data_IF_456976331623
#
_entry.id   IF_456976331623
#
_cell.length_a   1.000
_cell.length_b   1.000
_cell.length_c   1.000
_cell.angle_alpha   90.00
_cell.angle_beta   90.00
_cell.angle_gamma   90.00
#
_symmetry.space_group_name_H-M   'P 1'
#
loop_
_entity.id
_entity.type
_entity.pdbx_description
1 polymer ?
#
# COMPACT_ATOMS: atom_id res chain seq x y z
N UNK A 1 17.48 15.18 -0.06
CA UNK A 1 18.92 14.65 -0.62
C UNK A 1 19.18 13.46 -0.36
N UNK A 2 20.12 13.34 0.69
CA UNK A 2 20.53 12.09 1.05
C UNK A 2 19.94 10.73 1.02
N UNK A 3 18.78 10.53 1.35
CA UNK A 3 17.99 9.29 1.03
C UNK A 3 18.00 8.72 -0.53
N UNK A 4 17.87 9.19 -1.53
CA UNK A 4 17.84 9.30 -2.93
C UNK A 4 18.92 8.81 -3.01
N UNK A 5 20.47 9.08 -2.46
CA UNK A 5 21.36 8.79 -2.84
C UNK A 5 21.58 7.66 -2.43
N UNK A 6 21.39 7.05 -1.03
CA UNK A 6 21.64 5.96 0.18
C UNK A 6 20.80 4.77 -0.90
N UNK A 7 20.30 4.89 -1.54
CA UNK A 7 19.00 4.27 -2.38
C UNK A 7 19.56 3.81 -3.58
N UNK A 8 20.46 4.96 -4.29
CA UNK A 8 20.42 4.47 -5.32
C UNK A 8 22.36 3.78 -5.26
N UNK A 9 22.52 4.32 -4.44
CA UNK A 9 23.87 3.39 -3.82
C UNK A 9 23.74 2.03 -3.28
N UNK A 10 22.80 2.01 -2.65
CA UNK A 10 22.61 0.36 -2.02
C UNK A 10 22.16 -0.83 -3.15
N UNK A 11 21.37 0.09 -4.22
CA UNK A 11 20.82 -0.95 -5.13
C UNK A 11 22.04 -1.38 -6.25
N UNK A 12 23.27 -0.34 -5.90
CA UNK A 12 24.25 -0.61 -7.09
C UNK A 12 25.33 -1.59 -6.57
N UNK A 13 25.18 -0.83 -5.15
CA UNK A 13 26.47 -2.50 -4.43
C UNK A 13 25.73 -3.68 -4.27
N UNK A 14 24.14 -4.12 -3.70
CA UNK A 14 23.56 -5.20 -3.14
C UNK A 14 22.96 -5.71 -5.14
N UNK A 15 23.26 -5.44 -5.85
CA UNK A 15 22.45 -6.21 -7.36
C UNK A 15 23.15 -6.43 -7.95
N UNK A 16 23.25 -7.74 -8.02
CA UNK A 16 24.15 -8.66 -9.52
C UNK A 16 23.40 -9.31 -10.57
N UNK A 17 21.96 -9.28 -10.69
CA UNK A 17 21.18 -9.21 -11.38
C UNK A 17 21.02 -8.59 -12.14
N UNK A 18 21.03 -8.30 -13.85
CA UNK A 18 20.71 -7.53 -14.97
C UNK A 18 19.22 -6.54 -14.13
N UNK A 19 19.89 -5.02 -14.10
CA UNK A 19 18.89 -4.22 -14.02
C UNK A 19 19.04 -2.68 -14.77
N UNK A 20 18.12 -1.87 -14.70
CA UNK A 20 17.78 -0.92 -14.59
C UNK A 20 17.30 0.36 -13.80
N UNK A 21 18.04 1.10 -13.65
CA UNK A 21 17.05 2.15 -12.75
C UNK A 21 16.17 3.39 -13.05
N UNK A 22 15.20 3.58 -12.61
CA UNK A 22 14.53 5.01 -13.21
C UNK A 22 14.16 5.73 -12.08
N UNK A 23 14.48 6.56 -11.73
CA UNK A 23 13.92 7.78 -11.00
C UNK A 23 12.69 8.51 -11.58
N UNK A 24 11.58 8.21 -10.93
CA UNK A 24 10.65 9.66 -11.21
C UNK A 24 10.13 10.92 -10.14
N UNK A 25 11.05 12.02 -10.69
CA UNK A 25 10.77 13.15 -9.99
C UNK A 25 9.29 13.71 -10.28
N UNK A 26 8.74 14.23 -8.77
CA UNK A 26 7.57 14.37 -8.97
C UNK A 26 7.55 15.46 -8.56
N UNK A 27 8.62 16.71 -9.06
CA UNK A 27 8.92 18.13 -9.34
C UNK A 27 8.82 18.18 -7.72
N UNK A 28 10.23 17.78 -7.33
CA UNK A 28 10.90 17.90 -5.97
C UNK A 28 11.48 19.29 -5.57
N UNK A 29 10.76 20.19 -4.86
CA UNK A 29 11.31 21.33 -4.35
C UNK A 29 12.57 21.53 -4.23
N UNK A 30 13.19 20.61 -3.37
CA UNK A 30 14.91 20.57 -3.32
C UNK A 30 15.31 20.20 -4.54
N UNK A 31 14.77 20.32 -5.83
CA UNK A 31 15.85 20.06 -7.02
C UNK A 31 16.85 18.41 -6.88
N UNK A 32 16.16 17.32 -6.11
CA UNK A 32 17.08 16.40 -6.28
C UNK A 32 16.85 15.94 -7.37
N UNK A 33 16.06 16.05 -8.08
CA UNK A 33 15.73 15.47 -9.42
C UNK A 33 16.84 15.91 -10.53
N UNK A 34 17.23 17.43 -10.75
CA UNK A 34 18.35 17.59 -11.54
C UNK A 34 19.78 17.64 -10.77
N UNK A 35 19.50 17.60 -9.80
CA UNK A 35 20.97 17.34 -9.07
C UNK A 35 21.30 15.62 -9.74
N UNK A 36 20.66 14.87 -9.02
CA UNK A 36 20.97 14.00 -9.49
C UNK A 36 20.71 12.86 -10.86
N UNK A 37 20.19 13.60 -11.65
CA UNK A 37 19.97 13.52 -13.44
C UNK A 37 21.48 13.49 -14.04
N UNK A 38 22.76 14.80 -13.26
CA UNK A 38 23.52 15.45 -13.69
C UNK A 38 24.69 14.63 -13.13
N UNK A 39 24.50 13.66 -11.74
CA UNK A 39 25.02 12.76 -11.40
C UNK A 39 25.68 11.55 -11.79
N UNK A 40 24.52 11.01 -12.06
CA UNK A 40 24.17 9.48 -12.42
C UNK A 40 23.21 9.62 -13.82
N UNK A 41 24.31 9.69 -14.81
CA UNK A 41 24.21 10.16 -15.98
C UNK A 41 23.53 8.71 -17.03
N UNK A 42 23.93 7.67 -16.46
CA UNK A 42 23.31 6.75 -16.86
C UNK A 42 22.06 5.68 -15.93
N UNK A 43 21.94 6.32 -15.37
CA UNK A 43 20.37 6.28 -14.83
C UNK A 43 19.60 6.80 -15.10
N UNK A 44 18.23 6.56 -15.84
CA UNK A 44 17.28 7.54 -16.34
C UNK A 44 16.32 8.12 -15.52
N UNK A 45 16.40 9.13 -15.28
CA UNK A 45 15.71 10.38 -14.54
C UNK A 45 14.62 10.68 -15.28
N UNK A 46 12.95 10.52 -15.13
CA UNK A 46 11.68 11.23 -15.45
C UNK A 46 11.76 12.85 -14.54
N UNK A 47 11.55 13.62 -14.88
CA UNK A 47 11.62 14.85 -14.28
C UNK A 47 9.74 15.66 -14.54
N UNK A 48 9.21 15.65 -13.87
CA UNK A 48 7.43 15.79 -14.10
C UNK A 48 7.31 17.27 -13.85
N UNK A 49 6.93 17.82 -14.21
CA UNK A 49 6.19 19.61 -14.33
C UNK A 49 5.75 19.88 -13.26
N UNK A 50 5.32 18.93 -12.46
CA UNK A 50 3.84 19.13 -11.72
C UNK A 50 4.29 17.94 -10.54
N UNK A 51 3.96 18.35 -9.40
CA UNK A 51 3.27 16.62 -8.72
C UNK A 51 2.06 16.10 -9.19
N UNK A 52 2.07 15.22 -9.68
CA UNK A 52 1.18 14.19 -10.28
C UNK A 52 0.20 13.48 -9.39
N UNK A 53 1.14 13.23 -7.98
CA UNK A 53 0.93 12.29 -6.63
C UNK A 53 1.35 10.77 -7.05
N UNK A 54 1.61 9.68 -6.49
CA UNK A 54 2.18 8.72 -6.04
C UNK A 54 1.70 7.82 -7.20
N UNK A 55 0.45 7.67 -7.30
CA UNK A 55 0.00 6.81 -8.53
C UNK A 55 0.53 6.72 -9.43
N UNK A 56 0.45 8.13 -9.93
CA UNK A 56 0.53 8.46 -11.37
C UNK A 56 1.98 8.43 -11.47
N UNK A 57 3.11 8.86 -10.63
CA UNK A 57 4.47 8.70 -10.43
C UNK A 57 4.89 6.98 -11.04
N UNK A 58 4.65 6.15 -9.91
CA UNK A 58 4.81 5.26 -10.35
C UNK A 58 4.52 4.60 -11.55
N UNK A 59 3.23 4.55 -12.11
CA UNK A 59 2.70 4.38 -13.46
C UNK A 59 3.62 5.18 -15.00
N UNK A 60 4.16 6.20 -14.93
CA UNK A 60 5.25 7.07 -15.65
C UNK A 60 6.59 5.92 -15.27
N UNK A 61 6.90 5.35 -13.92
CA UNK A 61 8.09 4.45 -13.60
C UNK A 61 8.11 2.98 -14.46
N UNK A 62 7.11 2.72 -14.23
CA UNK A 62 6.61 1.41 -14.81
C UNK A 62 6.18 1.51 -16.41
N UNK A 63 5.50 2.36 -16.96
CA UNK A 63 5.39 2.50 -18.84
C UNK A 63 7.35 2.85 -18.99
N UNK A 64 7.73 3.21 -18.31
CA UNK A 64 9.21 3.61 -19.12
C UNK A 64 10.24 2.70 -19.20
N UNK A 65 10.02 1.20 -17.60
CA UNK A 65 10.33 0.01 -17.52
C UNK A 65 10.89 -0.77 -19.05
N UNK A 66 11.78 -1.48 -19.26
CA UNK A 66 12.09 -2.35 -20.19
C UNK A 66 12.04 -3.67 -19.79
N UNK A 67 12.13 -3.96 -17.84
CA UNK A 67 12.55 -5.39 -17.73
C UNK A 67 11.15 -6.07 -17.42
N UNK A 68 11.07 -7.59 -17.47
CA UNK A 68 10.43 -8.31 -17.50
C UNK A 68 9.75 -8.16 -15.71
N UNK A 69 9.99 -7.79 -15.16
CA UNK A 69 9.87 -7.31 -14.10
C UNK A 69 9.98 -6.23 -13.26
N UNK A 70 9.52 -5.74 -12.31
CA UNK A 70 9.40 -4.02 -11.86
C UNK A 70 9.89 -4.31 -11.01
N UNK A 71 10.44 -3.53 -10.05
CA UNK A 71 10.31 -3.28 -8.05
C UNK A 71 10.04 -2.14 -8.54
N UNK A 72 9.06 -1.49 -7.64
CA UNK A 72 8.91 -0.11 -7.28
C UNK A 72 9.79 0.32 -5.52
N UNK A 73 10.06 1.00 -5.13
CA UNK A 73 10.76 1.65 -4.40
C UNK A 73 11.01 3.03 -4.32
N UNK A 74 10.44 3.20 -2.94
CA UNK A 74 10.75 4.26 -2.23
C UNK A 74 12.37 5.01 -1.99
N UNK A 75 11.89 6.41 -2.23
CA UNK A 75 13.96 6.67 -2.15
C UNK A 75 14.26 7.01 -0.87
N UNK A 76 13.39 6.38 0.06
CA UNK A 76 13.83 6.94 1.35
C UNK A 76 14.24 5.27 2.37
N UNK A 77 14.86 3.95 1.45
CA UNK A 77 15.58 2.56 2.01
C UNK A 77 16.48 2.86 1.35
N UNK A 78 17.18 1.54 1.80
CA UNK A 78 18.13 0.92 1.82
C UNK A 78 17.77 -0.64 1.25
N UNK A 79 18.13 -1.25 0.57
CA UNK A 79 18.43 -2.89 0.05
C UNK A 79 19.11 -3.24 0.89
N UNK A 80 19.46 -4.46 1.20
CA UNK A 80 20.12 -5.38 1.68
C UNK A 80 20.90 -6.41 0.44
N UNK A 81 22.09 -7.10 1.02
CA UNK A 81 22.85 -7.97 0.30
C UNK A 81 21.90 -9.07 -0.28
N UNK A 82 21.66 -9.72 -1.29
CA UNK A 82 20.56 -10.74 -2.52
C UNK A 82 19.53 -10.42 -2.17
N UNK A 83 18.91 -8.71 -1.64
CA UNK A 83 17.00 -8.60 -2.19
C UNK A 83 16.39 -9.01 -2.87
N UNK A 84 17.20 -8.65 -4.05
CA UNK A 84 16.24 -8.95 -5.35
C UNK A 84 16.13 -10.32 -5.95
N UNK A 85 17.56 -10.87 -5.93
CA UNK A 85 17.72 -12.52 -5.70
C UNK A 85 16.99 -13.71 -4.98
N UNK A 86 16.52 -13.03 -3.76
CA UNK A 86 15.48 -13.25 -2.98
C UNK A 86 13.54 -13.62 -3.51
N UNK A 87 14.19 -12.23 -4.10
CA UNK A 87 12.69 -12.02 -4.85
C UNK A 87 12.52 -12.84 -6.28
N UNK A 88 13.29 -13.24 -6.77
CA UNK A 88 13.48 -14.18 -8.44
C UNK A 88 13.87 -15.54 -7.98
N UNK A 89 13.75 -16.06 -6.54
CA UNK A 89 13.85 -17.01 -6.40
C UNK A 89 12.51 -17.73 -5.54
N UNK A 90 11.77 -16.42 -5.28
CA UNK A 90 10.55 -16.90 -4.76
C UNK A 90 9.40 -16.79 -5.78
N UNK A 91 9.38 -15.69 -6.79
CA UNK A 91 9.03 -16.06 -8.44
C UNK A 91 8.78 -17.44 -8.88
N UNK A 92 10.26 -18.31 -8.98
CA UNK A 92 10.53 -19.22 -9.42
C UNK A 92 9.52 -19.79 -8.60
N UNK A 93 9.18 -19.88 -7.01
CA UNK A 93 8.67 -20.74 -6.50
C UNK A 93 6.58 -20.86 -6.73
N UNK A 94 6.85 -20.00 -6.68
CA UNK A 94 5.35 -18.80 -6.38
C UNK A 94 4.55 -18.17 -7.49
N UNK A 95 5.53 -17.62 -8.86
CA UNK A 95 4.85 -17.71 -10.03
C UNK A 95 4.35 -16.04 -9.87
N UNK A 96 3.31 -16.22 -11.02
CA UNK A 96 2.86 -14.64 -10.93
C UNK A 96 2.00 -14.18 -9.57
N UNK A 97 2.38 -13.36 -9.05
CA UNK A 97 2.19 -13.25 -7.97
C UNK A 97 2.66 -11.48 -7.45
N UNK A 98 2.36 -10.50 -6.46
CA UNK A 98 2.89 -9.59 -5.88
C UNK A 98 3.84 -9.75 -4.94
N UNK A 99 4.94 -8.99 -4.59
CA UNK A 99 5.64 -9.53 -3.80
C UNK A 99 6.39 -8.68 -2.61
N UNK A 100 6.97 -8.59 -1.36
CA UNK A 100 7.38 -7.46 -0.77
C UNK A 100 8.60 -7.97 0.64
N UNK A 101 9.01 -7.80 0.96
CA UNK A 101 10.17 -7.61 1.46
C UNK A 101 10.07 -7.80 2.99
N UNK A 102 10.78 -7.98 3.91
CA UNK A 102 10.90 -7.76 5.49
C UNK A 102 11.59 -6.22 5.23
N UNK A 103 10.95 -5.69 5.80
CA UNK A 103 11.25 -3.98 6.10
C UNK A 103 11.60 -3.52 8.02
N UNK A 104 12.97 -3.49 8.15
CA UNK A 104 13.27 -3.33 9.52
C UNK A 104 13.52 -0.94 9.49
N UNK A 105 12.99 -0.78 10.33
CA UNK A 105 13.39 0.79 10.23
C UNK A 105 14.83 0.90 10.54
N UNK A 106 15.37 1.85 9.62
CA UNK A 106 16.94 2.10 9.47
C UNK A 106 17.62 2.48 10.84
N UNK A 107 17.37 3.34 11.80
CA UNK A 107 17.68 3.77 12.55
C UNK A 107 17.35 3.13 14.14
N UNK A 108 16.64 2.08 13.59
CA UNK A 108 16.26 0.46 14.49
C UNK A 108 16.23 -0.41 14.40
N UNK A 109 17.44 -1.17 13.63
CA UNK A 109 16.98 -2.51 12.75
C UNK A 109 16.64 -3.74 13.84
N UNK A 110 16.53 -3.40 14.44
CA UNK A 110 15.92 -4.56 16.01
C UNK A 110 14.08 -4.36 15.35
N UNK A 111 13.96 -3.56 14.94
CA UNK A 111 12.22 -3.35 14.84
C UNK A 111 11.28 -3.11 13.71
N UNK A 112 10.70 -3.73 13.36
CA UNK A 112 9.75 -3.89 11.78
C UNK A 112 9.08 -2.92 11.66
N UNK A 113 9.49 -2.41 10.29
CA UNK A 113 8.69 -1.26 9.84
C UNK A 113 7.34 -1.90 9.45
N UNK A 114 7.50 -3.13 8.93
CA UNK A 114 6.39 -3.67 8.23
C UNK A 114 6.85 -5.15 7.79
N UNK A 115 5.77 -6.60 8.04
CA UNK A 115 6.38 -7.87 7.60
C UNK A 115 4.74 -8.18 6.37
N UNK A 116 3.88 -7.27 5.96
CA UNK A 116 3.38 -7.16 5.37
C UNK A 116 1.72 -6.26 5.29
N UNK A 117 1.27 -5.98 3.99
CA UNK A 117 0.38 -4.88 3.73
C UNK A 117 -1.48 -5.87 4.29
N UNK A 118 -2.11 -5.16 5.19
CA UNK A 118 -3.22 -6.45 5.74
C UNK A 118 -4.05 -5.21 5.51
N UNK A 119 -6.28 -5.92 4.93
CA UNK A 119 -6.16 -4.87 4.54
C UNK A 119 -8.04 -5.28 5.97
N UNK A 120 -8.78 -4.43 6.34
CA UNK A 120 -10.04 -4.71 7.07
C UNK A 120 -11.02 -4.74 6.05
N UNK A 121 -11.94 -5.46 6.57
CA UNK A 121 -13.35 -5.98 6.13
C UNK A 121 -13.82 -4.39 5.43
N UNK A 122 -13.53 -3.24 5.97
CA UNK A 122 -14.38 -2.11 6.32
C UNK A 122 -13.08 -0.95 5.11
N UNK A 123 -12.06 -1.46 4.36
CA UNK A 123 -11.14 -0.65 3.60
C UNK A 123 -10.20 -0.02 4.69
N UNK A 124 -10.10 -0.16 5.86
CA UNK A 124 -8.74 0.60 6.37
C UNK A 124 -7.73 -0.86 5.98
N UNK A 125 -6.46 0.25 5.61
CA UNK A 125 -5.13 -0.54 5.00
C UNK A 125 -4.33 -0.37 6.41
N UNK A 126 -3.15 -1.31 6.71
CA UNK A 126 -2.21 -1.34 7.81
C UNK A 126 -0.87 -1.81 7.60
N UNK A 127 -0.05 -1.63 8.10
CA UNK A 127 0.92 -2.64 8.21
C UNK A 127 1.16 -3.82 9.53
N UNK A 128 1.36 -4.79 8.78
CA UNK A 128 1.79 -5.84 9.68
C UNK A 128 2.66 -5.86 10.57
N UNK A 129 2.52 -6.16 11.84
CA UNK A 129 3.90 -6.06 12.80
C UNK A 129 4.59 -4.81 12.90
N UNK A 130 3.88 -3.72 12.53
CA UNK A 130 4.62 -1.92 12.34
C UNK A 130 5.07 -2.06 13.92
N UNK A 131 6.94 -1.62 14.25
CA UNK A 131 6.91 -1.24 15.78
C UNK A 131 7.05 -2.53 16.85
N UNK A 132 7.11 -3.54 16.36
CA UNK A 132 7.62 -4.92 17.12
C UNK A 132 9.19 -5.08 16.70
N UNK A 133 9.07 -5.89 17.82
CA UNK A 133 11.13 -6.50 17.74
C UNK A 133 11.08 -7.70 16.91
N UNK A 134 11.97 -7.62 16.17
CA UNK A 134 12.19 -8.66 15.51
C UNK A 134 13.05 -9.58 15.90
N UNK A 135 12.38 -10.71 16.55
CA UNK A 135 12.97 -11.84 17.48
C UNK A 135 13.07 -13.20 16.63
N UNK A 136 13.40 -13.14 15.42
CA UNK A 136 13.11 -14.31 14.57
C UNK A 136 11.80 -14.95 14.02
N UNK A 137 10.89 -14.41 14.57
CA UNK A 137 9.49 -15.00 14.69
C UNK A 137 8.92 -15.19 13.24
N UNK A 138 9.28 -14.45 12.47
CA UNK A 138 8.90 -13.30 11.03
C UNK A 138 9.44 -14.01 9.59
N UNK A 139 10.02 -15.10 9.89
CA UNK A 139 11.19 -15.20 9.25
C UNK A 139 10.84 -16.18 8.07
N UNK A 140 9.27 -16.50 8.01
CA UNK A 140 9.05 -17.67 6.71
C UNK A 140 8.22 -16.78 5.84
N UNK A 141 7.63 -17.59 4.57
CA UNK A 141 7.19 -16.27 3.55
C UNK A 141 5.95 -17.48 4.02
N UNK A 142 4.87 -16.01 3.66
CA UNK A 142 3.31 -15.90 4.13
C UNK A 142 2.97 -15.20 3.01
N UNK A 143 1.36 -15.69 2.72
CA UNK A 143 1.02 -15.05 2.06
C UNK A 143 -0.11 -13.60 2.67
N UNK A 144 -0.10 -12.33 2.17
CA UNK A 144 -0.54 -11.28 2.57
C UNK A 144 -1.43 -10.79 2.54
N UNK A 145 -2.57 -9.55 2.77
CA UNK A 145 -3.70 -8.82 2.01
C UNK A 145 -2.97 -8.36 0.49
N UNK A 146 -1.83 -7.18 1.10
CA UNK A 146 -1.57 -6.91 -0.15
C UNK A 146 -0.12 -6.56 -0.15
N UNK A 147 0.71 -6.62 -1.13
CA UNK A 147 2.31 -6.03 -1.15
C UNK A 147 2.27 -4.48 -1.06
N UNK A 148 3.04 -3.99 0.35
CA UNK A 148 3.04 -2.75 0.45
C UNK A 148 4.09 -1.79 -0.32
N UNK A 149 3.54 -0.27 -0.37
CA UNK A 149 4.66 0.27 -1.47
C UNK A 149 5.74 0.86 -1.57
N UNK A 150 6.16 0.65 0.12
CA UNK A 150 7.81 0.75 0.45
C UNK A 150 8.15 0.15 -0.22
N UNK A 151 8.48 -1.52 -0.58
CA UNK A 151 8.93 -2.22 -1.82
C UNK A 151 7.89 -3.11 -2.36
N UNK A 152 8.24 -3.38 -3.31
CA UNK A 152 6.99 -4.44 -4.07
C UNK A 152 7.80 -4.72 -5.50
N UNK A 153 7.87 -6.14 -5.60
CA UNK A 153 8.13 -6.53 -6.74
C UNK A 153 7.18 -7.31 -7.61
N UNK A 154 6.97 -6.93 -8.57
CA UNK A 154 5.69 -7.14 -9.61
C UNK A 154 6.35 -7.50 -11.33
N UNK A 155 5.99 -9.09 -11.75
CA UNK A 155 5.92 -9.95 -12.61
C UNK A 155 5.18 -8.07 -13.72
N UNK A 156 5.89 -7.76 -14.55
CA UNK A 156 5.14 -6.48 -15.64
C UNK A 156 3.63 -6.88 -16.20
N UNK A 157 3.66 -8.06 -16.34
CA UNK A 157 2.27 -8.79 -17.39
C UNK A 157 1.24 -8.98 -16.50
N UNK A 158 1.74 -8.99 -15.20
CA UNK A 158 0.03 -8.45 -14.18
C UNK A 158 -0.43 -7.03 -14.16
N UNK A 159 0.29 -6.49 -14.86
CA UNK A 159 -0.07 -4.63 -14.70
C UNK A 159 -0.93 -4.68 -16.23
N UNK A 160 -0.85 -5.41 -17.35
CA UNK A 160 -1.13 -5.45 -18.50
C UNK A 160 -2.42 -6.30 -18.28
N UNK A 161 -2.56 -7.35 -17.20
CA UNK A 161 -4.07 -8.20 -16.65
C UNK A 161 -5.04 -7.35 -15.70
N UNK A 162 -4.31 -6.45 -14.43
CA UNK A 162 -5.00 -5.97 -13.58
C UNK A 162 -5.13 -4.07 -13.70
N UNK A 163 -4.16 -3.70 -14.97
CA UNK A 163 -4.19 -2.63 -15.04
C UNK A 163 -3.11 -1.86 -14.23
N UNK A 164 -2.59 -0.66 -14.34
CA UNK A 164 -1.98 0.30 -13.24
C UNK A 164 -2.53 0.35 -12.39
N UNK A 165 -1.97 1.73 -11.36
CA UNK A 165 -2.21 2.36 -10.10
C UNK A 165 -3.41 3.74 -10.89
N UNK A 166 -4.41 3.33 -10.23
CA UNK A 166 -5.33 4.41 -10.01
C UNK A 166 -4.98 5.93 -9.79
N UNK A 167 -4.74 6.51 -10.42
CA UNK A 167 -3.84 8.16 -10.63
C UNK A 167 -4.94 8.77 -9.83
N UNK A 168 -5.99 8.38 -9.90
CA UNK A 168 -7.25 9.23 -8.92
C UNK A 168 -6.95 9.00 -7.35
N UNK A 169 -6.20 8.13 -6.79
CA UNK A 169 -6.04 8.03 -5.11
C UNK A 169 -5.16 9.33 -5.04
N UNK A 170 -4.09 9.49 -5.78
CA UNK A 170 -2.74 10.81 -5.39
C UNK A 170 -2.25 10.35 -4.27
N UNK A 171 -2.28 9.73 -3.47
CA UNK A 171 -1.30 9.66 -2.09
C UNK A 171 -1.98 7.96 -1.44
N UNK A 172 -1.77 7.28 -0.84
CA UNK A 172 -2.35 6.86 0.22
C UNK A 172 -3.14 5.68 -0.08
N UNK A 173 -3.36 4.04 -0.30
CA UNK A 173 -4.28 3.06 -0.65
C UNK A 173 -3.97 2.67 -1.55
N UNK A 174 -3.21 3.07 -2.64
CA UNK A 174 -2.95 2.66 -3.95
C UNK A 174 -2.19 1.64 -4.55
N UNK A 175 -1.63 1.52 -3.48
CA UNK A 175 -1.12 -0.05 -3.44
C UNK A 175 -1.57 -1.11 -2.94
N UNK A 176 -2.75 -0.59 -2.01
CA UNK A 176 -4.32 -1.60 -1.28
C UNK A 176 -4.80 -2.16 -2.19
N UNK A 177 -5.46 -0.80 -2.85
CA UNK A 177 -5.91 -0.82 -4.31
C UNK A 177 -5.98 -2.10 -5.55
N UNK A 178 -4.34 -2.18 -5.65
CA UNK A 178 -3.65 -2.40 -6.25
C UNK A 178 -3.74 -4.39 -5.93
N UNK A 179 -3.17 -4.17 -4.76
CA UNK A 179 -3.28 -5.79 -4.06
C UNK A 179 -4.79 -6.08 -4.23
N UNK A 180 -5.80 -5.58 -3.96
CA UNK A 180 -7.20 -6.22 -3.54
C UNK A 180 -7.54 -6.31 -5.28
N UNK A 181 -7.43 -5.50 -6.55
CA UNK A 181 -7.74 -5.93 -7.61
C UNK A 181 -6.93 -6.61 -7.83
N UNK A 182 -5.79 -7.31 -7.40
CA UNK A 182 -4.78 -8.19 -8.03
C UNK A 182 -5.49 -9.28 -7.75
N UNK A 183 -5.87 -9.70 -6.23
CA UNK A 183 -6.46 -10.64 -5.89
C UNK A 183 -7.82 -11.26 -6.24
N UNK A 184 -8.99 -10.14 -6.97
CA UNK A 184 -10.34 -10.14 -7.74
C UNK A 184 -9.47 -11.28 -9.09
N UNK A 185 -8.45 -10.66 -9.37
CA UNK A 185 -7.87 -11.61 -10.62
C UNK A 185 -7.39 -13.33 -10.45
N UNK A 186 -7.54 -13.19 -9.21
CA UNK A 186 -6.42 -14.38 -8.82
C UNK A 186 -5.10 -14.22 -8.81
N UNK A 187 -4.30 -13.27 -8.59
CA UNK A 187 -3.22 -13.07 -7.97
C UNK A 187 -3.05 -12.88 -6.56
N UNK A 188 -2.14 -13.48 -6.08
CA UNK A 188 -1.55 -13.75 -4.32
C UNK A 188 -0.53 -12.55 -4.49
N UNK A 189 -0.49 -11.93 -2.98
CA UNK A 189 0.38 -11.10 -2.84
C UNK A 189 1.86 -11.78 -1.64
N UNK A 190 2.69 -12.01 -1.39
CA UNK A 190 3.60 -12.41 -0.37
C UNK A 190 4.51 -12.11 0.90
N UNK A 191 4.54 -11.81 1.51
CA UNK A 191 5.92 -11.16 1.98
C UNK A 191 7.15 -12.21 1.86
N UNK A 192 8.51 -11.39 1.75
CA UNK A 192 9.43 -12.69 1.18
C UNK A 192 10.64 -12.14 2.54
N UNK A 193 10.84 -13.03 3.89
CA UNK A 193 11.22 -12.30 4.87
C UNK A 193 13.33 -12.53 4.47
N UNK A 194 13.80 -13.01 3.75
CA UNK A 194 15.07 -13.06 2.74
C UNK A 194 15.52 -12.32 2.08
N UNK A 195 13.94 -11.58 1.60
CA UNK A 195 14.86 -10.42 1.12
C UNK A 195 14.11 -9.20 1.88
N UNK A 196 15.27 -8.20 2.45
CA UNK A 196 15.81 -7.36 3.14
C UNK A 196 15.76 -5.74 2.58
N UNK A 197 15.23 -4.84 3.60
CA UNK A 197 15.50 -3.38 3.10
C UNK A 197 15.16 -2.89 5.03
N UNK A 198 16.05 -1.70 4.94
CA UNK A 198 15.96 -0.73 5.70
C UNK A 198 15.35 0.64 5.72
N UNK A 199 14.46 0.72 5.79
CA UNK A 199 13.57 1.90 5.57
C UNK A 199 13.61 3.14 6.68
N UNK A 200 13.88 4.26 6.29
CA UNK A 200 14.05 5.53 6.72
C UNK A 200 13.00 6.24 7.55
N UNK A 201 11.50 5.74 6.70
CA UNK A 201 10.35 6.22 7.42
C UNK A 201 10.26 7.68 7.81
N UNK A 202 10.36 8.04 6.78
CA UNK A 202 10.56 9.79 6.42
C UNK A 202 9.76 10.31 7.29
N UNK A 203 9.72 11.34 7.76
CA UNK A 203 8.77 12.49 9.07
C UNK A 203 7.97 12.95 7.47
N UNK A 204 8.26 13.19 6.14
CA UNK A 204 7.58 13.56 5.45
C UNK A 204 5.68 13.84 5.57
N UNK A 205 5.24 12.84 5.96
CA UNK A 205 3.93 13.00 5.67
C UNK A 205 3.37 12.23 7.42
N UNK A 206 3.54 13.09 8.33
CA UNK A 206 3.04 13.54 9.94
C UNK A 206 1.74 13.39 9.49
N UNK A 207 1.03 12.37 10.75
CA UNK A 207 -0.88 12.44 10.76
C UNK A 207 -0.78 14.43 10.49
N UNK A 208 -1.14 14.86 9.25
CA UNK A 208 -2.09 16.29 8.92
C UNK A 208 -3.38 15.73 8.39
N UNK A 209 -3.78 16.88 8.40
CA UNK A 209 -5.14 17.43 8.10
C UNK A 209 -5.44 16.64 6.79
N UNK A 210 -4.62 16.93 6.12
CA UNK A 210 -4.17 16.20 4.82
C UNK A 210 -4.63 14.45 4.48
N UNK A 211 -3.40 14.33 4.90
CA UNK A 211 -3.81 12.71 5.37
C UNK A 211 -4.58 12.09 5.43
N UNK A 212 -5.22 12.47 6.75
CA UNK A 212 -6.37 12.12 6.72
C UNK A 212 -7.47 11.97 5.88
N UNK A 213 -7.67 13.08 5.05
CA UNK A 213 -8.47 13.81 4.05
C UNK A 213 -8.55 12.54 2.97
N UNK A 214 -6.79 12.12 2.34
CA UNK A 214 -6.63 11.28 1.68
C UNK A 214 -6.91 9.50 2.25
N UNK A 215 -6.61 9.17 3.45
CA UNK A 215 -7.10 8.24 4.04
C UNK A 215 -8.39 7.94 3.63
N UNK A 216 -9.03 8.72 4.27
CA UNK A 216 -10.69 8.91 4.07
C UNK A 216 -11.41 8.70 3.21
N UNK A 217 -10.72 9.12 1.70
CA UNK A 217 -11.20 9.57 0.68
C UNK A 217 -11.10 8.14 -0.25
N UNK A 218 -10.24 7.62 0.13
CA UNK A 218 -9.69 6.82 -0.53
C UNK A 218 -10.19 5.19 -0.45
N UNK A 219 -10.29 5.45 1.15
CA UNK A 219 -10.94 3.83 1.83
C UNK A 219 -12.37 3.77 0.90
N UNK A 220 -13.22 4.62 0.86
CA UNK A 220 -14.54 4.95 0.09
C UNK A 220 -13.98 4.44 -1.58
N UNK A 221 -13.12 4.92 -2.00
CA UNK A 221 -12.64 4.70 -3.68
C UNK A 221 -12.73 3.29 -3.58
N UNK A 222 -11.79 2.55 -2.61
CA UNK A 222 -11.42 0.95 -2.86
C UNK A 222 -12.39 0.69 -2.17
N UNK A 223 -13.50 0.82 -1.35
CA UNK A 223 -14.95 -0.06 -1.09
C UNK A 223 -15.50 -0.15 -2.31
N UNK A 224 -16.18 1.21 -2.90
CA UNK A 224 -16.75 1.33 -3.92
C UNK A 224 -16.28 0.10 -5.34
N UNK A 225 -14.91 0.59 -5.70
CA UNK A 225 -14.45 0.03 -6.90
C UNK A 225 -14.94 -1.71 -6.72
N UNK A 226 -13.81 -1.86 -5.60
CA UNK A 226 -13.69 -3.15 -5.35
C UNK A 226 -14.87 -4.30 -4.91
N UNK A 227 -15.44 -4.18 -3.89
CA UNK A 227 -16.35 -5.29 -3.51
C UNK A 227 -17.71 -5.37 -4.44
N UNK A 228 -18.11 -6.50 -4.21
CA UNK A 228 -19.79 -6.63 -5.24
C UNK A 228 -20.74 -6.06 -4.47
N UNK A 229 -21.50 -5.13 -5.05
CA UNK A 229 -23.03 -4.29 -4.16
C UNK A 229 -23.23 -5.13 -3.46
N UNK A 230 -23.88 -6.70 -3.14
CA UNK A 230 -24.24 -7.59 -2.31
C UNK A 230 -23.39 -7.22 -1.46
N UNK A 231 -22.03 -7.17 -1.30
CA UNK A 231 -21.01 -7.44 -0.37
C UNK A 231 -20.81 -5.88 0.39
N UNK A 232 -21.33 -4.68 0.26
CA UNK A 232 -21.57 -3.21 -0.01
C UNK A 232 -22.70 -3.02 1.03
N UNK A 233 -23.82 -3.90 0.32
CA UNK A 233 -25.01 -3.57 1.41
C UNK A 233 -24.98 -4.85 2.72
N UNK A 234 -24.57 -6.04 2.84
CA UNK A 234 -24.13 -6.42 3.33
C UNK A 234 -23.26 -5.63 4.80
N UNK A 235 -22.36 -4.57 4.20
CA UNK A 235 -21.56 -4.42 5.28
C UNK A 235 -22.35 -2.62 5.64
N UNK A 236 -22.82 -2.55 4.69
CA UNK A 236 -24.03 -1.13 5.07
C UNK A 236 -23.88 -0.88 6.26
N UNK A 237 -24.96 -1.60 7.28
CA UNK A 237 -24.79 -1.11 9.03
C UNK A 237 -23.91 -0.77 9.33
N UNK A 238 -22.57 -1.37 9.49
CA UNK A 238 -21.34 -1.69 9.83
C UNK A 238 -20.85 -0.39 9.11
N UNK A 239 -20.67 -0.16 8.17
CA UNK A 239 -20.25 1.60 7.02
C UNK A 239 -21.14 2.20 7.81
N UNK A 240 -22.14 2.34 7.96
CA UNK A 240 -22.83 3.91 8.99
C UNK A 240 -22.07 4.17 10.23
N UNK A 241 -22.27 3.09 11.13
CA UNK A 241 -21.58 3.19 12.58
C UNK A 241 -20.32 3.45 12.71
N UNK A 242 -19.39 2.95 11.23
CA UNK A 242 -18.25 3.47 11.00
C UNK A 242 -17.93 4.85 10.86
N UNK A 243 -18.99 5.73 9.78
CA UNK A 243 -19.08 6.49 9.34
C UNK A 243 -19.46 7.90 10.51
N UNK A 244 -20.40 7.66 11.24
CA UNK A 244 -20.57 7.94 12.47
C UNK A 244 -19.45 8.07 13.70
N UNK A 245 -18.93 7.46 13.68
CA UNK A 245 -17.65 7.02 14.67
C UNK A 245 -16.58 8.24 13.93
N UNK A 246 -16.24 7.62 12.84
CA UNK A 246 -15.51 9.03 11.92
C UNK A 246 -15.45 10.36 11.88
N UNK A 247 -16.56 10.39 11.83
CA UNK A 247 -17.54 12.15 11.63
C UNK A 247 -17.37 12.78 13.01
N UNK A 248 -17.14 11.92 14.50
CA UNK A 248 -17.04 12.29 15.99
C UNK A 248 -15.69 12.24 15.73
N UNK A 249 -14.74 11.39 15.52
CA UNK A 249 -13.00 11.40 15.05
C UNK A 249 -12.82 12.81 14.76
N UNK A 250 -13.01 13.22 13.57
CA UNK A 250 -12.40 13.74 13.04
C UNK A 250 -13.16 15.67 13.72
N UNK A 251 -14.13 15.55 14.22
CA UNK A 251 -14.86 16.56 14.42
C UNK A 251 -13.61 17.29 16.39
N UNK A 252 -13.42 15.96 16.86
CA UNK A 252 -12.56 16.23 18.10
C UNK A 252 -11.07 16.48 17.80
N UNK A 253 -10.67 16.03 16.28
CA UNK A 253 -9.49 16.91 16.33
C UNK A 253 -9.57 18.25 15.36
N UNK A 254 -11.05 18.73 15.13
CA UNK A 254 -10.97 19.98 14.53
C UNK A 254 -11.04 20.10 12.73
N UNK A 255 -10.80 19.16 12.55
CA UNK A 255 -10.64 19.00 11.32
C UNK A 255 -11.86 17.80 10.48
N UNK A 256 -13.28 18.63 10.90
CA UNK A 256 -14.48 17.61 10.05
C UNK A 256 -14.62 18.45 8.75
N UNK A 257 -13.62 19.74 8.48
CA UNK A 257 -14.03 20.31 7.06
C UNK A 257 -13.34 19.23 6.01
N UNK A 258 -12.51 18.41 6.35
CA UNK A 258 -11.37 17.41 5.55
C UNK A 258 -12.43 16.19 5.54
N UNK A 259 -13.51 15.80 6.04
CA UNK A 259 -14.39 14.41 6.12
C UNK A 259 -15.25 15.68 5.25
N UNK A 260 -15.98 16.27 5.22
CA UNK A 260 -16.97 16.67 4.44
C UNK A 260 -16.15 16.89 3.19
N UNK A 261 -14.96 17.45 2.78
CA UNK A 261 -14.19 17.67 1.55
C UNK A 261 -14.38 15.83 1.06
N UNK A 262 -14.22 14.82 1.67
CA UNK A 262 -13.48 13.94 1.00
C UNK A 262 -15.00 13.21 0.58
N UNK A 263 -16.40 13.36 1.19
CA UNK A 263 -17.41 13.45 0.63
C UNK A 263 -17.89 13.88 -0.73
N UNK A 264 -17.52 15.07 -0.94
CA UNK A 264 -17.84 15.60 -2.01
C UNK A 264 -17.10 15.34 -2.93
N UNK A 265 -15.38 14.76 -2.46
CA UNK A 265 -14.73 14.32 -3.52
C UNK A 265 -15.15 12.91 -4.17
N UNK A 266 -15.75 12.30 -3.72
CA UNK A 266 -16.51 10.52 -3.67
C UNK A 266 -17.51 11.15 -4.50
N UNK A 267 -18.11 11.73 -4.42
CA UNK A 267 -19.42 12.44 -5.44
C UNK A 267 -19.21 13.11 -7.05
N UNK A 268 -17.70 13.73 -6.75
CA UNK A 268 -17.38 14.13 -8.10
C UNK A 268 -16.57 13.12 -8.64
N UNK A 269 -16.34 11.94 -7.92
CA UNK A 269 -15.42 10.75 -8.91
C UNK A 269 -16.75 9.75 -8.97
N UNK A 270 -17.77 9.91 -9.27
CA UNK A 270 -18.71 8.60 -9.23
C UNK A 270 -18.85 8.43 -10.30
N UNK A 271 -18.85 8.66 -11.32
CA UNK A 271 -18.49 8.61 -13.02
C UNK A 271 -17.14 7.81 -13.31
N UNK A 272 -15.59 7.98 -12.31
CA UNK A 272 -14.43 7.27 -12.38
C UNK A 272 -14.61 6.14 -11.67
N UNK A 273 -15.41 6.06 -10.51
CA UNK A 273 -15.66 4.90 -9.57
C UNK A 273 -16.66 3.60 -10.88
N UNK A 274 -17.66 3.86 -11.35
CA UNK A 274 -18.45 3.17 -12.15
C UNK A 274 -18.10 2.90 -13.19
N UNK A 275 -16.86 3.35 -13.91
CA UNK A 275 -15.86 3.03 -14.90
C UNK A 275 -15.43 1.59 -14.73
N UNK A 276 -14.49 2.27 -13.53
CA UNK A 276 -13.39 1.16 -12.92
C UNK A 276 -14.02 -0.16 -12.27
N UNK A 277 -15.62 0.32 -11.69
CA UNK A 277 -16.18 -0.51 -10.60
C UNK A 277 -16.80 -2.01 -12.16
N UNK A 278 -17.16 -1.09 -13.21
CA UNK A 278 -17.57 -2.04 -14.32
C UNK A 278 -16.51 -2.92 -14.65
N UNK A 279 -15.10 -2.36 -15.61
CA UNK A 279 -13.96 -3.14 -15.42
C UNK A 279 -13.68 -4.24 -14.56
N UNK A 280 -13.49 -3.84 -13.40
CA UNK A 280 -12.90 -4.64 -12.58
C UNK A 280 -13.80 -5.93 -11.79
N UNK A 281 -15.13 -5.59 -11.95
CA UNK A 281 -16.52 -6.77 -11.42
C UNK A 281 -16.57 -7.51 -12.84
N UNK A 282 -16.16 -7.24 -13.98
CA UNK A 282 -16.70 -7.96 -15.17
C UNK A 282 -15.26 -8.86 -15.53
N UNK A 283 -14.21 -8.67 -15.25
CA UNK A 283 -12.88 -9.47 -15.12
C UNK A 283 -12.54 -10.15 -13.52
N UNK A 284 -13.11 -9.96 -12.90
CA UNK A 284 -12.80 -10.57 -11.38
C UNK A 284 -13.15 -12.18 -11.21
N UNK A 285 -12.69 -12.74 -11.14
CA UNK A 285 -12.73 -14.69 -10.70
C UNK A 285 -12.74 -14.82 -9.66
N UNK A 286 -12.45 -14.21 -8.53
CA UNK A 286 -12.65 -14.33 -6.91
C UNK A 286 -13.83 -13.54 -6.23
N UNK A 287 -14.48 -14.59 -5.48
CA UNK A 287 -15.76 -13.69 -4.91
C UNK A 287 -15.43 -13.03 -2.98
N UNK A 288 -16.11 -12.28 -3.28
CA UNK A 288 -15.83 -11.43 -2.15
C UNK A 288 -15.68 -12.27 -0.53
N UNK A 289 -16.39 -13.24 -0.77
CA UNK A 289 -16.16 -14.33 0.42
C UNK A 289 -14.61 -15.08 0.59
N UNK A 290 -14.65 -15.21 -0.48
CA UNK A 290 -12.94 -16.01 -0.79
C UNK A 290 -11.59 -14.78 -0.41
N UNK A 291 -11.84 -13.32 -1.72
CA UNK A 291 -11.25 -12.25 -0.93
C UNK A 291 -11.12 -12.01 0.55
N UNK A 292 -12.62 -11.97 1.37
CA UNK A 292 -12.40 -11.40 2.89
C UNK A 292 -11.80 -12.59 3.28
N UNK A 293 -11.48 -14.29 2.93
CA UNK A 293 -10.51 -14.83 3.62
C UNK A 293 -9.26 -14.31 4.21
N UNK A 294 -8.54 -13.45 3.37
CA UNK A 294 -7.53 -12.44 3.32
C UNK A 294 -7.19 -11.28 4.18
N UNK A 295 -9.03 -10.81 4.50
CA UNK A 295 -8.85 -9.65 5.10
C UNK A 295 -9.03 -10.03 6.99
N UNK A 296 -8.77 -9.14 7.56
CA UNK A 296 -8.87 -8.77 9.05
C UNK A 296 -10.29 -7.72 9.21
N UNK A 297 -10.84 -8.63 10.64
CA UNK A 297 -11.52 -8.34 11.21
C UNK A 297 -11.99 -6.26 11.81
N UNK A 298 -10.60 -6.92 12.23
CA UNK A 298 -10.20 -5.53 12.98
C UNK A 298 -8.87 -5.50 12.51
N UNK A 299 -7.95 -3.46 13.05
CA UNK A 299 -6.96 -3.17 12.76
C UNK A 299 -6.09 -3.47 14.02
N UNK A 300 -4.78 -3.37 13.83
CA UNK A 300 -3.71 -3.64 14.70
C UNK A 300 -2.93 -1.48 14.35
N UNK A 301 -2.94 -0.61 14.99
CA UNK A 301 -2.82 0.71 15.21
C UNK A 301 -1.04 0.32 15.57
N UNK A 302 0.06 0.42 15.20
CA UNK A 302 1.40 0.87 15.87
C UNK A 302 1.12 1.68 16.86
N UNK A 303 1.92 1.19 17.96
CA UNK A 303 2.74 1.80 18.96
C UNK A 303 3.07 3.00 18.94
N UNK A 304 3.31 3.53 17.84
CA UNK A 304 3.72 5.35 17.72
C UNK A 304 2.93 5.84 17.59
N UNK A 305 1.33 5.29 17.40
CA UNK A 305 0.47 6.70 17.28
C UNK A 305 -0.26 6.27 18.66
N UNK A 306 0.03 8.12 19.12
CA UNK A 306 0.12 8.20 20.86
C UNK A 306 -1.37 8.33 21.47
N UNK A 307 -1.76 6.96 21.35
CA UNK A 307 -3.23 7.34 22.02
C UNK A 307 -3.32 5.72 22.20
N UNK A 308 -2.98 4.72 22.95
CA UNK A 308 -3.50 3.33 23.58
C UNK A 308 -4.99 2.53 23.79
N UNK A 309 -5.02 3.57 24.15
CA UNK A 309 -6.34 3.45 25.01
C UNK A 309 -7.96 3.48 23.69
N UNK A 310 -7.62 4.55 22.61
CA UNK A 310 -8.30 5.09 21.78
C UNK A 310 -8.18 4.19 21.07
N UNK A 311 -7.09 3.46 20.21
CA UNK A 311 -6.55 2.10 19.71
C UNK A 311 -7.25 1.29 19.59
N UNK A 312 -7.26 1.17 21.06
CA UNK A 312 -7.52 -0.15 21.68
C UNK A 312 -9.57 -0.55 22.15
N UNK A 313 -9.92 0.82 21.59
CA UNK A 313 -11.08 0.97 21.85
C UNK A 313 -11.75 1.18 20.23
N UNK A 314 -11.41 1.31 19.39
CA UNK A 314 -11.14 1.16 18.41
C UNK A 314 -11.41 -0.21 17.05
N UNK A 315 -10.38 -0.70 18.01
CA UNK A 315 -10.27 -2.04 17.51
C UNK A 315 -11.10 -2.66 18.12
N UNK A 316 -11.41 -3.13 19.20
CA UNK A 316 -13.07 -3.77 19.91
C UNK A 316 -14.01 -3.62 19.10
N UNK A 317 -14.27 -1.78 18.85
CA UNK A 317 -15.32 -1.68 17.79
C UNK A 317 -15.50 -1.78 16.47
N UNK A 318 -14.40 -2.12 15.63
CA UNK A 318 -14.05 -2.83 14.34
C UNK A 318 -14.49 -4.29 14.88
N UNK A 319 -13.91 -5.48 15.64
CA UNK A 319 -14.10 -6.39 15.94
C UNK A 319 -15.70 -6.25 16.55
N UNK A 320 -16.86 -6.24 16.86
CA UNK A 320 -18.15 -6.09 16.97
C UNK A 320 -18.83 -5.30 15.83
N UNK A 321 -18.22 -5.07 15.21
CA UNK A 321 -18.89 -4.33 13.80
C UNK A 321 -18.53 -5.79 12.50
N UNK A 322 -17.65 -6.48 12.83
CA UNK A 322 -17.39 -7.74 11.99
C UNK A 322 -18.07 -8.82 12.59
N UNK A 323 -18.44 -8.81 13.45
CA UNK A 323 -19.92 -10.24 14.35
C UNK A 323 -20.83 -9.54 13.54
N UNK A 324 -21.25 -8.07 13.81
CA UNK A 324 -22.41 -8.18 13.51
C UNK A 324 -22.52 -8.18 12.26
N UNK A 325 -21.50 -7.95 11.26
CA UNK A 325 -21.73 -8.52 9.76
C UNK A 325 -21.49 -9.75 9.16
N UNK A 326 -21.67 -10.74 10.16
CA UNK A 326 -21.26 -11.95 10.02
C UNK A 326 -20.14 -12.43 9.21
N UNK A 327 -19.17 -11.90 9.11
CA UNK A 327 -17.85 -12.01 8.74
C UNK A 327 -16.93 -12.59 9.43
N UNK A 328 -16.91 -12.78 11.27
CA UNK A 328 -15.65 -12.92 12.06
C UNK A 328 -14.97 -14.15 12.21
N UNK A 329 -16.05 -15.18 11.42
CA UNK A 329 -15.42 -16.56 11.10
C UNK A 329 -15.20 -16.63 10.00
N UNK A 330 -15.02 -15.41 8.62
CA UNK A 330 -13.91 -15.83 7.70
C UNK A 330 -13.00 -15.48 7.34
N UNK A 331 -12.89 -14.05 8.48
CA UNK A 331 -11.35 -13.37 8.51
C UNK A 331 -10.44 -13.54 9.06
N UNK A 332 -8.83 -13.14 8.96
CA UNK A 332 -8.00 -13.71 9.55
C UNK A 332 -7.75 -12.57 10.71
N UNK A 333 -7.17 -13.46 11.39
CA UNK A 333 -6.67 -12.26 12.60
C UNK A 333 -5.71 -11.56 12.33
N UNK A 334 -5.49 -10.55 13.03
CA UNK A 334 -4.90 -8.98 12.61
C UNK A 334 -3.42 -9.35 13.20
#
# INVERSE_FOLDING_TARGET
>A
MNFLEDCISSIISNTKTNYEIIVVDNNSPDKSGDFFSKKYPHIKFVLNKKNVGVPAGLNIGIQHSLGKFVVLLNNDLIVMPNWLDNFLDAYKKFGDALYMPKSLKFNNPEILDGTGGMINIFGFGFARNKGIRDVGKYDEIEEVSYAAGTCMFVPKKIFDKIGLFDAKFFAYHEELDLGWRARLYGFKSYYIPKSLIHHYGSAHWQWSSQVFYFLERNRWLVLLKNYSLITIFKLFPSLILIELSMLVFFASKKILFKKIKSYFSIIRLLGHIKQQRKIIQQQRKISDNEIIQSFCGTIKIPLEANDSIINDKFEKFLSSLCKLSKYDKIVREA
#
